data_IF_622032974749
#
_entry.id   IF_622032974749
#
_cell.length_a   1.000
_cell.length_b   1.000
_cell.length_c   1.000
_cell.angle_alpha   90.00
_cell.angle_beta   90.00
_cell.angle_gamma   90.00
#
_symmetry.space_group_name_H-M   'P 1'
#
loop_
_entity.id
_entity.type
_entity.pdbx_description
1 polymer ?
#
# COMPACT_ATOMS: atom_id res chain seq x y z
N UNK A 1 -8.94 -6.96 0.47
CA UNK A 1 -8.42 -6.42 1.40
C UNK A 1 -6.95 -6.00 1.21
N UNK A 2 -6.20 -6.75 1.64
CA UNK A 2 -4.50 -6.20 1.57
C UNK A 2 -4.03 -5.52 0.42
N UNK A 3 -4.90 -5.19 -1.01
CA UNK A 3 -4.70 -4.44 -2.03
C UNK A 3 -4.96 -3.02 -1.26
N UNK A 4 -6.64 -2.65 -1.18
CA UNK A 4 -6.66 -1.51 -0.11
C UNK A 4 -6.06 -0.76 1.14
N UNK A 5 -5.85 -1.67 1.61
CA UNK A 5 -4.90 -1.44 3.17
C UNK A 5 -3.79 -0.83 2.60
N UNK A 6 -2.88 -1.48 1.68
CA UNK A 6 -1.64 -1.13 0.79
C UNK A 6 -1.96 0.59 -0.17
N UNK A 7 -2.83 0.28 -0.91
CA UNK A 7 -2.93 1.98 -1.10
C UNK A 7 -3.45 3.03 -0.32
N UNK A 8 -4.52 2.74 0.98
CA UNK A 8 -4.86 3.91 2.05
C UNK A 8 -3.37 4.24 2.18
N UNK A 9 -2.59 3.05 3.39
CA UNK A 9 -0.91 3.34 3.43
C UNK A 9 -0.03 4.50 2.69
N UNK A 10 -0.64 3.99 1.64
CA UNK A 10 0.42 4.78 0.35
C UNK A 10 0.12 6.02 0.56
N UNK A 11 -1.21 6.40 -0.37
CA UNK A 11 -2.10 7.61 -0.15
C UNK A 11 -1.50 8.72 1.15
N UNK A 12 -1.62 8.01 2.58
CA UNK A 12 -1.29 8.37 3.58
C UNK A 12 0.02 9.53 3.43
N UNK A 13 0.65 8.35 3.20
CA UNK A 13 2.60 8.84 3.09
C UNK A 13 2.82 9.94 2.15
N UNK A 14 2.17 9.47 0.87
CA UNK A 14 1.81 10.69 -0.37
C UNK A 14 1.54 11.71 0.35
N UNK A 15 0.45 11.92 0.98
CA UNK A 15 -0.39 13.17 1.35
C UNK A 15 0.74 13.92 2.55
N UNK A 16 1.46 13.23 3.29
CA UNK A 16 2.18 13.18 4.30
C UNK A 16 3.96 14.08 3.95
N UNK A 17 4.37 13.57 2.60
CA UNK A 17 5.09 14.46 1.92
C UNK A 17 4.55 15.10 1.63
N UNK A 18 3.76 15.49 0.69
CA UNK A 18 3.61 16.71 -0.07
C UNK A 18 3.25 17.93 1.55
N UNK A 19 2.72 17.40 2.18
CA UNK A 19 2.70 18.97 3.08
C UNK A 19 3.83 19.18 3.79
N UNK A 20 4.70 18.05 4.03
CA UNK A 20 5.76 18.32 4.89
C UNK A 20 6.89 19.05 3.47
N UNK A 21 6.59 19.14 2.31
CA UNK A 21 7.77 19.55 1.25
C UNK A 21 8.86 18.40 1.64
N UNK A 22 8.70 17.32 1.43
CA UNK A 22 9.58 15.95 1.26
C UNK A 22 9.66 15.70 -0.08
N UNK A 23 8.93 15.63 -0.81
CA UNK A 23 8.41 15.56 -2.28
C UNK A 23 9.40 16.69 -3.28
N UNK A 24 10.19 15.79 -4.14
CA UNK A 24 10.87 16.58 -5.27
C UNK A 24 10.00 17.27 -6.54
N UNK A 25 9.01 16.84 -6.12
CA UNK A 25 8.01 17.99 -7.16
C UNK A 25 7.19 18.43 -6.62
N UNK A 26 6.18 19.63 -7.08
CA UNK A 26 5.48 20.33 -6.64
C UNK A 26 3.97 19.65 -7.35
N UNK A 27 2.82 19.31 -6.71
CA UNK A 27 2.13 18.34 -7.06
C UNK A 27 0.84 19.21 -7.17
N UNK A 28 0.29 18.92 -8.00
CA UNK A 28 -1.63 20.08 -8.39
C UNK A 28 -2.12 19.79 -7.11
N UNK A 29 -2.97 21.00 -6.86
CA UNK A 29 -3.96 20.52 -6.26
C UNK A 29 -5.00 19.98 -5.78
N UNK A 30 -5.56 19.59 -7.51
CA UNK A 30 -6.33 18.21 -7.93
C UNK A 30 -5.77 17.10 -7.24
N UNK A 31 -4.65 16.46 -7.53
CA UNK A 31 -4.01 15.38 -7.39
C UNK A 31 -4.04 15.22 -6.03
N UNK A 32 -3.59 16.33 -4.68
CA UNK A 32 -3.81 16.30 -3.28
C UNK A 32 -5.59 16.07 -2.90
N UNK A 33 -6.64 16.67 -3.61
CA UNK A 33 -7.83 16.12 -3.19
C UNK A 33 -8.23 15.42 -3.37
N UNK A 34 -7.37 14.41 -4.75
CA UNK A 34 -8.08 13.42 -5.16
C UNK A 34 -7.16 12.17 -4.60
N UNK A 35 -5.63 12.53 -3.64
CA UNK A 35 -5.13 11.32 -2.89
C UNK A 35 -6.08 11.43 -1.65
N UNK A 36 -6.63 12.73 -1.06
CA UNK A 36 -7.51 12.81 0.14
C UNK A 36 -8.39 11.77 0.12
N UNK A 37 -9.50 11.97 -0.74
CA UNK A 37 -10.34 10.90 -1.76
C UNK A 37 -9.66 9.57 -1.20
N UNK A 38 -9.26 9.39 -1.94
CA UNK A 38 -8.76 7.48 -2.29
C UNK A 38 -8.63 7.48 -1.49
N UNK A 39 -7.57 7.86 -0.44
CA UNK A 39 -7.34 7.72 1.36
C UNK A 39 -8.84 6.96 1.94
N UNK A 40 -9.67 8.29 2.37
CA UNK A 40 -10.86 8.17 2.67
C UNK A 40 -11.91 6.97 2.41
N UNK A 41 -11.89 6.89 1.02
CA UNK A 41 -12.74 5.75 0.24
C UNK A 41 -12.26 4.47 0.79
N UNK A 42 -10.96 4.05 1.11
CA UNK A 42 -10.53 2.72 0.83
C UNK A 42 -10.24 2.75 2.58
N UNK A 43 -10.05 3.20 3.76
CA UNK A 43 -10.39 3.10 4.61
C UNK A 43 -12.09 2.73 4.81
N UNK A 44 -12.94 3.61 4.17
CA UNK A 44 -14.40 3.27 4.32
C UNK A 44 -14.68 1.79 4.23
N UNK A 45 -13.80 1.60 2.94
CA UNK A 45 -14.34 0.22 1.83
C UNK A 45 -13.76 -1.20 3.35
N UNK A 46 -11.98 -0.76 3.73
CA UNK A 46 -12.10 -1.75 4.56
C UNK A 46 -12.78 -1.96 5.91
N UNK A 47 -13.35 -0.93 6.48
CA UNK A 47 -14.03 -1.24 7.75
C UNK A 47 -15.43 -1.83 7.27
N UNK A 48 -15.90 -1.99 6.10
CA UNK A 48 -17.28 -2.81 5.65
C UNK A 48 -16.64 -4.02 5.64
N UNK A 49 -15.43 -4.67 4.88
CA UNK A 49 -15.22 -6.05 4.72
C UNK A 49 -15.51 -6.32 6.71
N UNK A 50 -15.66 -7.67 6.42
CA UNK A 50 -15.28 -9.10 7.37
C UNK A 50 -13.94 -8.98 7.94
N UNK A 51 -13.93 -8.00 8.54
CA UNK A 51 -12.02 -8.26 9.23
C UNK A 51 -12.14 -8.03 10.87
N UNK A 52 -10.86 -8.63 11.53
CA UNK A 52 -10.54 -8.65 12.26
C UNK A 52 -10.97 -7.38 13.63
N UNK A 53 -12.34 -7.49 14.74
CA UNK A 53 -13.01 -6.88 15.35
C UNK A 53 -12.36 -5.78 16.01
N UNK A 54 -11.03 -6.11 16.52
CA UNK A 54 -10.11 -5.44 16.89
C UNK A 54 -9.36 -4.80 16.02
N UNK A 55 -9.06 -4.98 14.58
CA UNK A 55 -8.38 -4.46 13.58
C UNK A 55 -9.58 -3.42 13.07
N UNK A 56 -11.04 -3.64 12.60
CA UNK A 56 -12.09 -2.81 12.34
C UNK A 56 -12.45 -1.15 13.42
N UNK A 57 -12.10 -1.53 14.85
CA UNK A 57 -12.19 -0.98 15.99
C UNK A 57 -11.04 0.55 15.25
N UNK A 58 -9.40 -0.18 15.63
CA UNK A 58 -8.48 0.53 14.93
C UNK A 58 -8.39 1.52 14.02
N UNK A 59 -8.87 0.81 12.91
CA UNK A 59 -8.92 1.52 11.62
C UNK A 59 -10.22 2.89 11.94
N UNK A 60 -11.28 2.65 12.73
CA UNK A 60 -12.44 3.08 12.92
C UNK A 60 -11.93 4.81 13.81
N UNK A 61 -11.15 4.10 14.87
CA UNK A 61 -10.47 5.09 15.81
C UNK A 61 -9.20 6.30 14.81
N UNK A 62 -8.42 5.98 13.66
CA UNK A 62 -8.07 6.71 12.76
C UNK A 62 -8.54 7.11 11.93
N UNK A 63 -9.91 6.65 11.11
CA UNK A 63 -10.55 7.39 10.86
C UNK A 63 -11.14 8.82 11.29
N UNK A 64 -11.66 8.35 12.25
CA UNK A 64 -12.38 9.54 13.32
C UNK A 64 -11.26 10.85 13.74
N UNK A 65 -9.90 10.62 13.25
CA UNK A 65 -9.08 11.18 13.68
C UNK A 65 -8.92 12.29 12.72
N UNK A 66 -8.65 11.52 11.31
CA UNK A 66 -8.69 12.40 10.26
C UNK A 66 -9.90 13.48 9.78
N UNK A 67 -8.97 14.84 9.74
CA UNK A 67 -9.64 16.14 9.16
C UNK A 67 -10.61 15.72 7.98
N UNK A 68 -11.77 16.18 8.05
CA UNK A 68 -12.83 15.96 6.52
C UNK A 68 -11.73 16.41 5.95
N UNK A 69 -11.92 16.34 4.19
CA UNK A 69 -11.32 16.50 3.20
C UNK A 69 -11.86 17.17 2.29
N UNK A 70 -13.57 17.26 2.60
CA UNK A 70 -14.44 18.43 1.67
C UNK A 70 -15.02 19.51 2.84
N UNK A 71 -14.44 19.31 4.02
CA UNK A 71 -15.01 20.73 5.10
C UNK A 71 -13.43 21.19 5.34
N UNK A 72 -13.66 22.55 5.06
CA UNK A 72 -12.56 23.65 5.75
C UNK A 72 -11.08 23.63 4.80
N UNK A 73 -10.68 24.78 4.58
CA UNK A 73 -9.89 25.05 4.17
C UNK A 73 -8.11 24.31 3.83
N UNK A 74 -7.92 24.23 3.00
CA UNK A 74 -6.89 23.27 2.40
C UNK A 74 -5.24 23.65 3.64
N UNK A 75 -5.28 24.62 4.12
CA UNK A 75 -4.20 24.84 5.09
C UNK A 75 -4.64 23.75 6.38
N UNK A 76 -5.84 24.04 6.81
CA UNK A 76 -6.11 22.84 8.28
C UNK A 76 -5.85 21.70 7.85
N UNK A 77 -5.75 21.53 6.94
CA UNK A 77 -5.87 20.05 6.30
C UNK A 77 -4.25 19.52 6.42
N UNK A 78 -3.74 20.44 5.70
CA UNK A 78 -2.24 20.66 5.57
C UNK A 78 -1.55 21.26 7.16
N UNK A 79 -2.05 21.72 7.80
CA UNK A 79 -1.48 21.94 9.15
C UNK A 79 -1.81 20.89 10.09
N UNK A 80 -2.72 20.11 10.21
CA UNK A 80 -2.81 19.04 10.85
C UNK A 80 -1.90 17.63 10.10
N UNK A 81 -1.48 17.46 8.91
CA UNK A 81 -1.00 16.34 8.07
C UNK A 81 0.33 16.55 8.80
N UNK A 82 0.79 18.05 8.99
CA UNK A 82 2.40 18.88 9.53
C UNK A 82 2.39 18.17 11.00
N UNK A 83 1.00 18.36 11.87
CA UNK A 83 1.75 18.00 12.80
C UNK A 83 1.12 16.71 13.41
N UNK A 84 0.21 15.93 12.88
CA UNK A 84 -0.49 14.46 13.62
C UNK A 84 -0.44 13.37 12.40
N UNK A 85 0.07 13.67 11.50
CA UNK A 85 0.53 12.81 10.07
C UNK A 85 1.48 11.78 10.45
N UNK A 86 2.62 12.08 11.10
CA UNK A 86 3.87 11.40 11.33
C UNK A 86 2.82 10.16 12.07
N UNK A 87 2.32 10.51 13.36
CA UNK A 87 1.64 9.68 14.15
C UNK A 87 0.87 8.85 13.83
N UNK A 88 -0.61 9.68 13.32
CA UNK A 88 -1.54 8.56 12.31
C UNK A 88 -0.79 7.71 10.98
N UNK A 89 0.37 8.04 10.59
CA UNK A 89 0.40 6.73 9.58
C UNK A 89 1.26 5.68 10.22
N UNK A 90 2.43 6.28 11.24
CA UNK A 90 2.90 4.76 12.66
C UNK A 90 1.62 4.26 12.93
N UNK A 91 0.49 4.55 13.79
CA UNK A 91 -0.36 3.55 13.91
C UNK A 91 -1.54 3.04 13.09
N UNK A 92 -1.38 3.55 11.77
CA UNK A 92 -2.18 2.62 10.40
C UNK A 92 -1.09 1.83 9.81
N UNK A 93 0.40 1.91 9.81
CA UNK A 93 1.72 1.12 9.97
C UNK A 93 1.22 -0.29 11.01
N UNK A 94 1.45 -0.10 11.84
CA UNK A 94 1.46 -0.74 13.11
C UNK A 94 0.37 -1.59 12.98
N UNK A 95 -0.55 -1.20 12.86
CA UNK A 95 -2.00 -1.93 13.04
C UNK A 95 -1.79 -2.43 11.49
N UNK A 96 -1.51 -2.55 10.31
CA UNK A 96 -1.58 -3.10 8.47
C UNK A 96 -0.22 -3.98 8.88
N UNK A 97 0.88 -3.90 9.39
CA UNK A 97 2.00 -4.74 10.02
C UNK A 97 1.10 -5.69 11.06
N UNK A 98 0.24 -5.40 12.18
CA UNK A 98 0.03 -6.80 13.26
C UNK A 98 -1.48 -7.54 12.56
N UNK A 99 -1.92 -7.12 11.81
CA UNK A 99 -3.12 -7.85 11.42
C UNK A 99 -2.98 -8.43 9.67
N UNK A 100 -2.27 -8.06 8.77
CA UNK A 100 -1.93 -8.25 7.52
C UNK A 100 -0.50 -8.70 7.22
N UNK A 101 0.10 -8.07 7.92
CA UNK A 101 1.51 -8.33 7.78
C UNK A 101 2.25 -7.21 6.55
N UNK A 102 1.19 -6.23 5.97
CA UNK A 102 1.34 -5.14 5.56
C UNK A 102 2.08 -3.97 5.81
N UNK A 103 3.12 -2.98 5.23
CA UNK A 103 3.33 -1.82 5.81
C UNK A 103 5.04 -2.25 5.91
N UNK A 104 5.29 -2.81 6.51
CA UNK A 104 7.14 -3.17 6.91
C UNK A 104 8.29 -2.17 6.03
N UNK A 105 9.19 -1.78 7.00
CA UNK A 105 10.18 -1.00 6.60
C UNK A 105 10.95 -2.15 6.33
N UNK A 106 11.20 -2.53 5.39
CA UNK A 106 12.01 -3.91 4.81
C UNK A 106 13.64 -3.66 4.92
N UNK A 107 13.88 -2.03 4.39
CA UNK A 107 15.41 -1.87 4.91
C UNK A 107 16.04 -1.98 3.98
N UNK A 108 15.85 -2.46 2.62
CA UNK A 108 16.46 -3.08 1.81
C UNK A 108 17.11 -2.36 0.74
N UNK A 109 18.73 -2.49 0.81
CA UNK A 109 19.75 -2.02 -0.12
C UNK A 109 19.12 -1.50 -1.88
N UNK A 110 19.91 -0.54 -2.15
CA UNK A 110 19.10 -0.22 -3.57
C UNK A 110 19.70 -2.06 -4.16
N UNK A 111 20.81 -2.45 -4.19
CA UNK A 111 21.32 -4.14 -4.63
C UNK A 111 19.97 -4.90 -3.97
N UNK A 112 19.43 -4.90 -3.09
CA UNK A 112 18.25 -5.84 -2.93
C UNK A 112 16.58 -5.08 -3.62
N UNK A 113 16.62 -3.67 -3.70
CA UNK A 113 15.90 -3.21 -4.47
C UNK A 113 15.55 -3.65 -6.27
N UNK A 114 16.87 -3.63 -6.68
CA UNK A 114 17.33 -3.76 -8.04
C UNK A 114 17.25 -5.12 -8.51
N UNK A 115 17.57 -5.74 -7.20
CA UNK A 115 17.12 -7.68 -7.28
C UNK A 115 15.56 -8.10 -7.39
N UNK A 116 15.05 -7.83 -6.75
CA UNK A 116 13.48 -7.70 -6.44
C UNK A 116 12.96 -6.83 -7.85
N UNK A 117 13.11 -6.11 -8.45
CA UNK A 117 12.90 -5.53 -9.32
C UNK A 117 13.15 -6.60 -10.63
N UNK A 118 14.63 -7.31 -10.41
CA UNK A 118 14.60 -7.87 -11.79
C UNK A 118 14.21 -9.42 -11.82
N UNK A 119 13.69 -10.00 -10.20
CA UNK A 119 12.95 -10.95 -10.09
C UNK A 119 11.44 -10.75 -10.68
N UNK A 120 10.57 -9.48 -10.35
CA UNK A 120 9.86 -9.26 -10.67
C UNK A 120 9.35 -9.28 -12.21
N UNK A 121 10.17 -8.50 -13.30
CA UNK A 121 10.06 -7.94 -14.57
C UNK A 121 10.68 -9.83 -15.09
N UNK A 122 11.20 -10.63 -14.59
CA UNK A 122 11.87 -11.54 -14.83
C UNK A 122 10.10 -12.50 -15.12
N UNK A 123 9.57 -13.00 -13.99
CA UNK A 123 8.29 -13.46 -13.73
C UNK A 123 7.09 -12.92 -14.66
N UNK A 124 6.95 -11.33 -14.86
CA UNK A 124 5.93 -11.19 -15.65
C UNK A 124 6.42 -11.39 -17.17
N UNK A 125 7.68 -11.65 -17.30
CA UNK A 125 8.11 -12.12 -18.90
C UNK A 125 7.54 -13.46 -18.85
N UNK A 126 7.45 -14.57 -17.82
CA UNK A 126 6.98 -15.56 -17.55
C UNK A 126 5.63 -15.20 -17.96
N UNK A 127 4.74 -14.40 -17.15
CA UNK A 127 3.49 -15.07 -17.55
C UNK A 127 3.01 -14.31 -18.34
N UNK A 128 3.60 -13.74 -19.39
CA UNK A 128 3.29 -12.84 -20.62
C UNK A 128 3.80 -14.46 -22.39
N UNK A 129 4.73 -14.35 -21.50
CA UNK A 129 5.07 -16.30 -22.56
C UNK A 129 4.05 -16.78 -22.43
N UNK A 130 3.38 -17.72 -21.11
CA UNK A 130 2.31 -18.64 -20.54
C UNK A 130 1.03 -17.82 -21.43
N UNK A 131 0.97 -16.71 -20.94
CA UNK A 131 -0.54 -16.42 -21.50
C UNK A 131 -0.80 -16.19 -23.14
N UNK A 132 0.77 -16.45 -24.22
CA UNK A 132 0.72 -16.58 -25.20
C UNK A 132 0.65 -18.20 -25.94
N UNK A 133 1.08 -18.79 -24.77
CA UNK A 133 1.45 -20.50 -25.20
C UNK A 133 0.45 -21.16 -25.00
N UNK A 134 0.63 -22.10 -26.33
CA UNK A 134 -0.57 -23.57 -26.22
C UNK A 134 0.37 -24.73 -25.81
N UNK A 135 0.37 -24.12 -24.36
CA UNK A 135 0.46 -25.51 -23.33
C UNK A 135 -1.12 -26.12 -22.61
N UNK A 136 -0.76 -27.30 -22.44
CA UNK A 136 -1.87 -28.14 -21.69
C UNK A 136 -2.36 -27.12 -20.33
N UNK A 137 -3.74 -27.12 -20.27
CA UNK A 137 -4.29 -26.55 -18.58
C UNK A 137 -3.02 -27.53 -17.54
N UNK A 138 -2.49 -28.42 -17.50
CA UNK A 138 -2.40 -29.25 -16.60
C UNK A 138 -0.71 -28.82 -16.58
N UNK A 139 -0.15 -28.41 -17.57
CA UNK A 139 1.32 -27.86 -17.44
C UNK A 139 1.24 -26.23 -16.81
N UNK A 140 -0.14 -25.41 -17.86
CA UNK A 140 -0.10 -24.34 -17.16
C UNK A 140 -0.28 -23.89 -16.02
N UNK A 141 -1.56 -24.59 -15.34
CA UNK A 141 -1.28 -24.67 -13.67
C UNK A 141 -0.05 -25.23 -13.08
N UNK A 142 0.36 -26.05 -13.17
CA UNK A 142 1.67 -26.30 -12.28
C UNK A 142 3.01 -24.85 -12.46
N UNK A 143 2.97 -24.58 -13.85
CA UNK A 143 3.46 -23.42 -14.21
C UNK A 143 3.33 -22.58 -13.35
N UNK A 144 1.74 -22.08 -12.89
CA UNK A 144 1.48 -20.89 -12.31
C UNK A 144 1.87 -20.84 -10.89
N UNK A 145 1.36 -22.24 -10.16
CA UNK A 145 1.19 -22.65 -8.92
C UNK A 145 3.02 -22.51 -8.61
N UNK A 146 3.82 -22.57 -9.52
CA UNK A 146 5.81 -22.54 -8.90
C UNK A 146 6.53 -21.43 -9.17
N UNK A 147 5.49 -20.44 -9.96
CA UNK A 147 5.71 -19.33 -10.26
C UNK A 147 6.51 -18.21 -9.71
N UNK A 148 5.67 -17.96 -8.03
CA UNK A 148 6.04 -17.16 -6.99
C UNK A 148 6.40 -18.02 -5.92
N UNK A 149 6.75 -19.05 -6.46
CA UNK A 149 7.34 -20.16 -4.89
C UNK A 149 8.78 -19.96 -4.78
N UNK A 150 9.25 -19.75 -3.92
CA UNK A 150 10.92 -19.86 -3.23
C UNK A 150 11.30 -21.23 -4.06
N UNK A 151 12.17 -21.12 -4.70
CA UNK A 151 12.96 -22.11 -5.52
C UNK A 151 13.70 -22.99 -4.03
N UNK A 152 13.26 -23.70 -3.52
CA UNK A 152 13.79 -24.78 -2.25
C UNK A 152 14.85 -23.72 -1.80
N UNK A 153 15.53 -23.37 -0.94
CA UNK A 153 16.45 -22.56 -0.65
C UNK A 153 17.28 -24.08 -0.20
N UNK A 154 18.19 -24.79 -0.80
CA UNK A 154 18.72 -25.86 -0.42
C UNK A 154 19.80 -25.59 0.35
N UNK A 155 19.40 -26.20 1.95
CA UNK A 155 20.71 -26.02 3.05
C UNK A 155 22.31 -26.28 2.56
N UNK A 156 22.53 -25.11 2.33
CA UNK A 156 24.37 -24.93 2.39
C UNK A 156 24.47 -25.10 3.59
#
# INVERSE_FOLDING_TARGET
>A
MELYLNCALNDAVTLFSIFNGTLEYEIEDDEVSNTALCLNQYIDTIIKLDIVPQFKQTLQELKELLPDWMDTWEIYYQEWWQVEGQSWIEKMRDATIKYSNIGHDWKFSDKQKKLLKQYYDANMLLLDCLNQSKVSPEVRSLIEDNLFLPLDSSPN
#
